data_IF_672607003238
#
_entry.id   IF_672607003238
#
_cell.length_a   1.000
_cell.length_b   1.000
_cell.length_c   1.000
_cell.angle_alpha   90.00
_cell.angle_beta   90.00
_cell.angle_gamma   90.00
#
_symmetry.space_group_name_H-M   'P 1'
#
loop_
_entity.id
_entity.type
_entity.pdbx_description
1 polymer ?
#
# COMPACT_ATOMS: atom_id res chain seq x y z
N UNK A 1 13.14 33.12 2.02
CA UNK A 1 12.46 33.34 2.98
C UNK A 1 11.25 31.86 3.33
N UNK A 2 10.97 32.19 4.46
CA UNK A 2 10.66 30.74 4.80
C UNK A 2 8.73 30.58 4.69
N UNK A 3 8.33 29.17 3.67
CA UNK A 3 7.33 28.76 3.88
C UNK A 3 7.05 27.49 4.79
N UNK A 4 6.95 27.43 5.79
CA UNK A 4 6.07 26.94 7.04
C UNK A 4 4.51 26.82 6.49
N UNK A 5 3.31 25.67 6.83
CA UNK A 5 2.56 25.62 6.74
C UNK A 5 1.69 25.22 6.00
N UNK A 6 0.96 24.18 6.07
CA UNK A 6 -0.41 23.89 6.02
C UNK A 6 -0.83 22.66 6.90
N UNK A 7 0.12 22.32 7.43
CA UNK A 7 -0.72 20.32 7.93
C UNK A 7 -0.30 20.84 9.99
N UNK A 8 -0.22 22.16 10.43
CA UNK A 8 -0.09 22.68 11.47
C UNK A 8 -0.49 23.37 12.22
N UNK A 9 -1.91 23.82 11.79
CA UNK A 9 -2.94 24.46 12.47
C UNK A 9 -4.04 24.04 12.86
N UNK A 10 -4.04 22.66 13.45
CA UNK A 10 -5.26 22.31 14.25
C UNK A 10 -4.39 21.66 15.90
N UNK A 11 -3.58 22.07 16.56
CA UNK A 11 -3.00 21.67 17.77
C UNK A 11 -2.39 22.56 18.55
N UNK A 12 -2.99 24.16 18.75
CA UNK A 12 -2.38 25.26 19.39
C UNK A 12 -3.06 25.36 20.61
N UNK A 13 -3.75 24.44 21.12
CA UNK A 13 -4.37 23.95 22.19
C UNK A 13 -3.29 23.83 23.06
N UNK A 14 -2.64 24.92 23.73
CA UNK A 14 -1.24 24.90 24.71
C UNK A 14 -1.03 23.62 25.25
N UNK A 15 -0.06 23.18 25.22
CA UNK A 15 0.48 21.92 26.52
C UNK A 15 -0.28 22.16 27.98
N UNK A 16 -1.41 21.59 28.37
CA UNK A 16 -2.07 22.49 29.51
C UNK A 16 -2.55 20.86 30.27
N UNK A 17 -2.02 20.76 31.24
CA UNK A 17 -2.77 19.40 32.18
C UNK A 17 -3.95 18.83 32.00
N UNK A 18 -4.28 17.58 31.54
CA UNK A 18 -5.59 17.59 31.73
C UNK A 18 -6.26 17.47 32.80
N UNK A 19 -5.93 17.42 34.04
CA UNK A 19 -6.70 17.88 34.96
C UNK A 19 -6.47 18.20 35.87
N UNK A 20 -5.94 19.85 35.79
CA UNK A 20 -6.40 21.31 36.28
C UNK A 20 -6.20 22.17 35.25
N UNK A 21 -5.91 22.09 33.88
CA UNK A 21 -5.27 23.01 32.88
C UNK A 21 -4.06 23.81 33.15
N UNK A 22 -3.29 22.98 34.15
CA UNK A 22 -1.87 24.19 34.36
C UNK A 22 -1.04 23.61 32.92
N UNK A 23 -0.70 24.72 32.26
CA UNK A 23 0.64 24.63 31.15
C UNK A 23 1.80 23.78 31.78
N UNK A 24 2.11 22.54 31.24
CA UNK A 24 2.72 21.67 31.58
C UNK A 24 3.40 20.96 30.15
N UNK A 25 4.83 21.03 29.76
CA UNK A 25 5.21 20.05 28.53
C UNK A 25 5.73 18.34 29.16
N UNK A 26 5.21 18.28 30.19
CA UNK A 26 4.89 16.33 30.79
C UNK A 26 4.03 15.37 29.98
N UNK A 27 4.48 14.87 29.09
CA UNK A 27 3.80 13.99 28.89
C UNK A 27 3.71 12.54 29.67
N UNK A 28 2.74 12.09 29.27
CA UNK A 28 1.86 10.52 30.23
C UNK A 28 3.27 9.32 29.30
N UNK A 29 4.21 9.50 30.02
CA UNK A 29 5.00 7.88 29.23
C UNK A 29 5.19 6.85 28.42
N UNK A 30 3.44 6.34 28.92
CA UNK A 30 2.97 5.05 28.46
C UNK A 30 2.65 5.90 26.70
N UNK A 31 1.49 6.39 26.89
CA UNK A 31 1.02 7.28 25.21
C UNK A 31 1.65 8.35 24.79
N UNK A 32 2.12 8.95 25.25
CA UNK A 32 2.40 10.40 24.59
C UNK A 32 1.30 11.36 24.07
N UNK A 33 0.53 11.09 24.78
CA UNK A 33 -0.90 11.83 23.99
C UNK A 33 -1.37 12.81 25.35
N UNK A 34 -1.18 12.47 26.48
CA UNK A 34 -1.86 13.32 27.62
C UNK A 34 -0.71 14.07 28.41
N UNK A 35 -1.27 14.71 28.99
CA UNK A 35 -0.44 15.80 29.67
C UNK A 35 -0.43 16.13 31.12
N UNK A 36 -0.10 16.53 32.16
CA UNK A 36 -0.23 16.28 33.32
C UNK A 36 1.10 17.09 34.22
N UNK A 37 0.96 18.28 34.76
CA UNK A 37 1.48 19.04 35.41
C UNK A 37 2.47 18.17 36.64
N UNK A 38 2.15 16.76 37.18
CA UNK A 38 3.32 16.15 37.92
C UNK A 38 2.31 14.89 38.12
N UNK A 39 2.43 14.06 38.80
CA UNK A 39 2.15 12.96 39.13
C UNK A 39 1.20 12.43 39.75
N UNK A 40 0.68 13.57 40.99
CA UNK A 40 -0.55 13.41 41.18
C UNK A 40 -1.64 13.61 40.32
N UNK A 41 -2.10 14.61 39.30
CA UNK A 41 -2.87 14.58 38.36
C UNK A 41 -2.95 13.86 37.21
N UNK A 42 -1.81 13.16 37.32
CA UNK A 42 -1.60 12.08 36.49
C UNK A 42 -2.26 10.80 37.32
N UNK A 43 -2.27 10.59 38.16
CA UNK A 43 -2.45 9.26 39.40
C UNK A 43 -4.40 9.62 39.45
N UNK A 44 -4.38 10.58 39.45
CA UNK A 44 -6.50 11.28 39.91
C UNK A 44 -6.85 10.95 38.32
N UNK A 45 -6.25 11.18 37.28
CA UNK A 45 -6.71 10.72 35.93
C UNK A 45 -6.81 9.32 35.61
N UNK A 46 -5.96 8.63 36.20
CA UNK A 46 -5.43 7.07 35.95
C UNK A 46 -6.62 5.87 35.40
N UNK A 47 -7.65 6.07 36.59
CA UNK A 47 -8.74 5.22 36.51
C UNK A 47 -9.22 5.24 34.91
N UNK A 48 -9.97 6.65 34.77
CA UNK A 48 -10.10 7.33 33.15
C UNK A 48 -9.19 6.96 32.15
N UNK A 49 -7.67 7.31 32.57
CA UNK A 49 -6.93 7.21 30.95
C UNK A 49 -6.85 6.06 30.61
N UNK A 50 -6.43 5.08 31.97
CA UNK A 50 -5.51 3.65 31.44
C UNK A 50 -6.29 2.86 30.41
N UNK A 51 -7.38 2.67 30.26
CA UNK A 51 -7.30 1.91 28.82
C UNK A 51 -7.29 2.53 27.48
N UNK A 52 -7.62 4.23 27.27
CA UNK A 52 -7.61 4.81 25.96
C UNK A 52 -5.96 4.90 26.22
N UNK A 53 -4.85 4.93 26.97
CA UNK A 53 -3.45 4.78 27.45
C UNK A 53 -2.93 3.55 26.30
N UNK A 54 -3.65 2.79 26.73
CA UNK A 54 -3.07 0.72 26.01
C UNK A 54 -3.55 1.65 24.24
N UNK A 55 -4.79 2.06 24.26
CA UNK A 55 -5.02 2.18 22.77
C UNK A 55 -4.50 3.14 21.87
N UNK A 56 -3.85 4.09 21.95
CA UNK A 56 -2.78 5.03 22.23
C UNK A 56 -1.17 4.94 21.84
N UNK A 57 -0.90 3.45 22.75
CA UNK A 57 0.36 2.65 22.99
C UNK A 57 0.22 2.18 21.64
N UNK A 58 -0.81 1.11 21.39
CA UNK A 58 -1.08 0.54 20.10
C UNK A 58 -1.03 1.02 18.88
N UNK A 59 -1.65 2.06 18.95
CA UNK A 59 -1.95 2.94 17.65
C UNK A 59 -0.23 3.51 17.02
N UNK A 60 0.50 4.06 18.64
CA UNK A 60 1.68 4.48 18.12
C UNK A 60 2.86 3.45 17.99
N UNK A 61 2.68 2.55 18.06
CA UNK A 61 3.20 1.13 17.82
C UNK A 61 3.16 0.77 16.36
N UNK A 62 1.78 0.87 15.40
CA UNK A 62 1.41 0.13 14.12
C UNK A 62 1.94 1.81 13.48
N UNK A 63 1.68 2.76 13.79
CA UNK A 63 2.32 3.79 13.03
C UNK A 63 3.24 3.56 12.73
N UNK A 64 4.35 3.65 13.98
CA UNK A 64 5.52 3.27 13.49
C UNK A 64 6.15 2.07 12.33
N UNK A 65 5.49 0.99 12.52
CA UNK A 65 5.38 0.14 11.97
C UNK A 65 5.28 0.74 10.58
N UNK A 66 3.79 0.91 10.45
CA UNK A 66 3.40 1.42 9.01
C UNK A 66 4.50 2.57 8.06
N UNK A 67 5.30 3.14 9.00
CA UNK A 67 6.07 4.24 8.63
C UNK A 67 7.72 3.61 7.88
N UNK A 68 7.91 2.43 8.65
CA UNK A 68 9.18 1.50 8.22
C UNK A 68 9.12 1.04 6.91
N UNK A 69 7.74 0.66 7.14
CA UNK A 69 7.08 -0.63 5.90
C UNK A 69 6.88 0.52 4.66
N UNK A 70 6.57 1.31 4.40
CA UNK A 70 5.99 2.52 3.30
C UNK A 70 7.20 3.42 3.26
N UNK A 71 8.28 3.75 3.83
CA UNK A 71 9.51 4.18 4.03
C UNK A 71 10.47 3.17 2.91
N UNK A 72 10.39 1.91 3.67
CA UNK A 72 11.37 0.96 2.42
C UNK A 72 10.39 0.40 1.36
N UNK A 73 9.34 0.53 1.12
CA UNK A 73 8.51 0.04 -0.56
C UNK A 73 8.90 1.05 -0.89
N UNK A 74 8.71 2.52 -0.73
CA UNK A 74 8.93 3.48 -1.65
C UNK A 74 10.64 3.21 -2.24
N UNK A 75 11.88 3.22 -1.18
CA UNK A 75 12.55 3.25 -1.41
C UNK A 75 12.95 1.48 -2.46
N UNK A 76 12.26 0.86 -2.21
CA UNK A 76 12.29 -0.50 -3.02
C UNK A 76 11.71 -0.13 -4.43
N UNK A 77 10.78 0.66 -4.42
CA UNK A 77 10.08 0.97 -5.88
C UNK A 77 11.28 2.13 -6.74
N UNK A 78 12.07 2.88 -5.80
CA UNK A 78 13.08 3.50 -6.78
C UNK A 78 14.34 3.08 -6.81
N UNK A 79 14.02 1.54 -6.89
CA UNK A 79 15.37 1.08 -7.18
C UNK A 79 14.92 0.36 -7.83
N UNK A 80 13.70 -0.57 -8.04
CA UNK A 80 13.31 -1.51 -8.75
C UNK A 80 12.31 -0.95 -10.17
N UNK A 81 12.42 0.14 -10.05
CA UNK A 81 11.68 1.34 -11.26
C UNK A 81 11.38 0.39 -12.24
N UNK A 82 10.60 0.14 -13.13
CA UNK A 82 10.35 -0.75 -14.35
C UNK A 82 9.62 0.39 -15.31
N UNK A 83 8.98 1.34 -15.30
CA UNK A 83 8.38 2.05 -15.99
C UNK A 83 9.29 3.14 -17.15
N UNK A 84 9.10 3.36 -18.32
CA UNK A 84 9.89 4.00 -19.13
C UNK A 84 8.47 5.69 -18.73
N UNK A 85 9.09 6.77 -18.52
CA UNK A 85 8.30 7.79 -17.93
C UNK A 85 8.72 9.13 -19.01
N UNK A 86 7.33 9.13 -20.04
CA UNK A 86 7.93 10.62 -20.96
C UNK A 86 7.75 12.06 -20.04
N UNK A 87 6.43 11.92 -19.55
CA UNK A 87 6.24 13.09 -18.70
C UNK A 87 4.99 13.02 -17.99
N UNK A 88 5.11 13.68 -17.10
CA UNK A 88 4.03 13.82 -16.37
C UNK A 88 3.25 15.30 -15.77
N UNK A 89 2.07 15.16 -15.56
CA UNK A 89 0.88 16.36 -15.23
C UNK A 89 0.43 16.40 -13.94
N UNK A 90 0.73 17.28 -12.95
CA UNK A 90 0.51 17.11 -11.88
C UNK A 90 -0.50 17.93 -11.43
N UNK A 91 -1.50 17.56 -11.67
CA UNK A 91 -3.09 18.57 -11.99
C UNK A 91 -3.61 18.11 -10.17
N UNK A 92 -4.01 19.20 -9.49
CA UNK A 92 -4.79 18.98 -7.73
C UNK A 92 -5.75 17.59 -7.98
N UNK A 93 -6.51 17.44 -8.52
CA UNK A 93 -7.37 16.32 -8.63
C UNK A 93 -6.84 14.82 -9.58
N UNK A 94 -5.99 15.17 -10.24
CA UNK A 94 -5.49 14.30 -10.94
C UNK A 94 -3.83 14.36 -10.99
N UNK A 95 -3.32 12.94 -11.60
CA UNK A 95 -2.06 12.56 -12.10
C UNK A 95 -2.21 12.07 -12.93
N UNK A 96 -1.46 12.37 -14.06
CA UNK A 96 -1.11 11.53 -15.29
C UNK A 96 0.06 11.47 -16.17
N UNK A 97 0.21 10.06 -15.99
CA UNK A 97 1.14 10.08 -16.12
C UNK A 97 1.46 9.42 -17.21
N UNK A 98 2.33 9.82 -18.63
CA UNK A 98 2.53 9.23 -19.96
C UNK A 98 3.24 8.42 -19.70
N UNK A 99 3.10 6.98 -20.38
CA UNK A 99 4.23 6.15 -20.43
C UNK A 99 4.74 6.02 -22.00
N UNK A 100 6.23 5.82 -21.73
CA UNK A 100 6.69 5.29 -23.00
C UNK A 100 6.93 3.63 -23.18
N UNK A 101 7.64 3.41 -24.17
CA UNK A 101 7.83 1.93 -24.49
C UNK A 101 8.65 1.40 -23.91
N UNK A 102 8.54 0.67 -23.00
CA UNK A 102 9.45 -0.27 -22.12
C UNK A 102 10.11 -1.61 -22.82
N UNK A 103 9.52 -1.87 -23.31
CA UNK A 103 9.82 -3.28 -24.60
C UNK A 103 11.68 -3.04 -25.10
N UNK A 104 12.04 -1.61 -25.23
CA UNK A 104 13.38 -1.89 -25.71
C UNK A 104 14.33 -1.60 -24.69
N UNK A 105 14.20 -1.75 -23.23
CA UNK A 105 15.16 -2.13 -22.41
C UNK A 105 15.54 -3.27 -22.43
N UNK A 106 16.77 -3.68 -22.52
CA UNK A 106 16.83 -5.20 -22.02
C UNK A 106 17.53 -5.86 -20.35
N UNK A 107 17.39 -4.83 -19.81
CA UNK A 107 17.92 -4.85 -18.75
C UNK A 107 16.49 -4.80 -17.20
N UNK A 108 15.05 -4.31 -18.36
CA UNK A 108 14.39 -4.24 -17.45
C UNK A 108 14.39 -3.38 -16.69
N UNK A 109 14.49 -2.81 -15.75
CA UNK A 109 14.68 -2.21 -14.29
C UNK A 109 15.28 -0.44 -15.32
N UNK A 110 14.30 0.55 -14.87
CA UNK A 110 15.10 1.88 -15.41
C UNK A 110 15.51 2.66 -13.79
N UNK A 111 15.50 3.61 -14.48
CA UNK A 111 16.12 4.85 -13.30
C UNK A 111 14.86 5.41 -13.14
N UNK A 112 14.86 5.21 -11.65
CA UNK A 112 13.31 6.40 -11.22
C UNK A 112 13.14 7.62 -11.86
N UNK A 113 12.48 8.38 -12.31
CA UNK A 113 12.51 9.85 -13.53
C UNK A 113 12.22 10.77 -12.39
N UNK A 114 13.66 11.20 -11.63
CA UNK A 114 13.33 12.37 -10.43
C UNK A 114 13.19 13.66 -11.11
N UNK A 115 14.11 13.92 -12.25
CA UNK A 115 13.45 15.31 -13.29
C UNK A 115 12.55 15.43 -13.45
N UNK A 116 11.18 14.55 -13.37
CA UNK A 116 9.66 14.56 -13.94
C UNK A 116 8.98 15.01 -12.83
N UNK A 117 9.37 14.52 -11.46
CA UNK A 117 8.71 14.62 -10.22
C UNK A 117 9.42 15.54 -9.40
N UNK A 118 10.44 16.56 -9.51
CA UNK A 118 11.13 16.48 -8.33
C UNK A 118 10.67 17.85 -7.29
N UNK A 119 10.19 18.68 -7.82
CA UNK A 119 9.17 19.24 -6.29
C UNK A 119 7.70 19.10 -5.84
N UNK A 120 7.43 18.14 -5.90
CA UNK A 120 5.66 17.24 -5.95
C UNK A 120 6.14 15.79 -4.43
N UNK A 121 6.19 15.79 -3.74
CA UNK A 121 6.17 14.83 -2.79
C UNK A 121 4.83 14.03 -2.89
N UNK A 122 3.94 14.66 -3.27
CA UNK A 122 2.48 13.46 -3.89
C UNK A 122 2.30 13.70 -5.55
N UNK A 123 3.28 14.31 -6.02
CA UNK A 123 3.47 13.20 -7.31
C UNK A 123 4.27 12.24 -7.35
N UNK A 124 5.26 12.53 -6.92
CA UNK A 124 6.29 10.73 -6.39
C UNK A 124 5.61 10.04 -5.52
N UNK A 125 5.01 10.38 -4.74
CA UNK A 125 4.39 8.93 -4.21
C UNK A 125 3.23 8.30 -5.29
N UNK A 126 2.60 9.33 -5.89
CA UNK A 126 1.96 8.78 -6.96
C UNK A 126 2.34 8.07 -7.92
N UNK A 127 3.45 8.10 -8.58
CA UNK A 127 4.38 7.45 -9.52
C UNK A 127 4.73 6.41 -8.85
N UNK A 128 5.83 6.63 -7.57
CA UNK A 128 5.85 5.03 -7.29
C UNK A 128 5.45 4.03 -6.90
N UNK A 129 3.81 4.62 -6.80
CA UNK A 129 2.95 3.60 -5.94
C UNK A 129 1.60 3.12 -6.96
N UNK A 130 2.05 3.85 -8.58
CA UNK A 130 1.04 3.39 -9.58
C UNK A 130 0.90 2.32 -9.90
N UNK A 131 -0.75 1.35 -9.78
CA UNK A 131 -0.31 0.33 -10.73
C UNK A 131 0.14 -0.95 -9.66
N UNK A 132 0.83 -0.31 -8.80
CA UNK A 132 1.36 -1.66 -7.37
C UNK A 132 0.65 -1.88 -6.04
N UNK A 133 -0.74 -1.63 -6.20
CA UNK A 133 -1.64 -2.10 -4.88
C UNK A 133 -1.27 -3.11 -4.29
N UNK A 134 -1.41 -4.06 -4.59
CA UNK A 134 -0.47 -5.46 -4.20
C UNK A 134 1.14 -5.79 -3.81
N UNK A 135 1.61 -4.38 -4.44
CA UNK A 135 3.41 -5.21 -4.03
C UNK A 135 4.10 -5.21 -2.64
N UNK A 136 3.56 -4.33 -1.74
CA UNK A 136 4.06 -3.68 -0.67
C UNK A 136 3.96 -5.05 0.08
N UNK A 137 2.68 -6.01 0.04
CA UNK A 137 2.30 -7.57 0.94
C UNK A 137 2.65 -8.28 0.55
N UNK A 138 3.28 -8.24 -0.83
CA UNK A 138 3.80 -9.45 -1.57
C UNK A 138 5.06 -9.68 -1.06
N UNK A 139 5.75 -8.38 -1.96
CA UNK A 139 7.44 -8.50 -1.52
C UNK A 139 7.81 -7.97 -0.29
N UNK A 140 7.23 -7.11 0.52
CA UNK A 140 7.70 -7.10 1.96
C UNK A 140 7.17 -7.84 3.42
N UNK A 141 6.44 -8.41 2.61
CA UNK A 141 5.81 -9.36 4.03
C UNK A 141 6.48 -9.64 4.85
N UNK A 142 7.81 -10.62 4.62
CA UNK A 142 8.54 -10.03 5.57
C UNK A 142 8.89 -9.11 7.00
N UNK A 143 9.04 -8.41 5.86
CA UNK A 143 9.30 -6.96 6.76
C UNK A 143 8.21 -6.93 8.33
N UNK A 144 6.95 -6.89 7.19
CA UNK A 144 5.97 -6.65 8.00
C UNK A 144 5.59 -7.65 9.21
N UNK A 145 5.60 -8.71 9.04
CA UNK A 145 5.22 -9.92 9.82
C UNK A 145 6.31 -9.86 11.08
N UNK A 146 7.75 -9.67 11.12
CA UNK A 146 8.70 -9.45 11.76
C UNK A 146 8.48 -8.02 12.97
N UNK A 147 7.88 -6.99 11.85
CA UNK A 147 7.21 -5.67 12.84
C UNK A 147 6.50 -5.79 13.69
N UNK A 148 5.26 -6.82 12.90
CA UNK A 148 4.53 -6.82 13.95
C UNK A 148 4.01 -8.09 15.04
N UNK A 149 5.25 -8.69 14.86
CA UNK A 149 5.51 -10.29 15.86
C UNK A 149 5.22 -9.81 17.49
N UNK A 150 4.78 -10.77 18.29
CA UNK A 150 4.09 -10.03 19.55
C UNK A 150 3.24 -9.07 19.67
N UNK A 151 2.96 -8.38 18.66
CA UNK A 151 1.45 -7.41 19.11
C UNK A 151 0.20 -8.36 19.22
N UNK A 152 -0.75 -8.07 20.03
CA UNK A 152 -1.86 -8.62 20.18
C UNK A 152 -2.81 -8.01 19.32
N UNK A 153 -2.51 -8.14 17.51
CA UNK A 153 -3.22 -7.99 16.95
C UNK A 153 -3.42 -8.98 15.96
N UNK A 154 -4.68 -8.97 15.01
CA UNK A 154 -4.89 -9.94 14.00
C UNK A 154 -4.56 -8.84 12.94
N UNK A 155 -4.71 -9.97 11.73
CA UNK A 155 -4.00 -9.41 10.09
C UNK A 155 -4.66 -9.75 9.17
N UNK A 156 -5.40 -8.68 8.37
CA UNK A 156 -5.68 -9.26 7.19
C UNK A 156 -5.27 -8.54 6.14
N UNK A 157 -5.47 -9.31 4.92
CA UNK A 157 -4.93 -8.11 3.63
C UNK A 157 -6.43 -8.59 3.30
N UNK A 158 -6.55 -7.08 2.30
CA UNK A 158 -7.97 -6.82 2.26
C UNK A 158 -7.69 -5.97 0.60
N UNK A 159 -8.94 -6.18 0.29
CA UNK A 159 -9.42 -5.67 -1.21
C UNK A 159 -10.83 -4.44 -0.93
N UNK A 160 -10.41 -2.99 -1.25
CA UNK A 160 -11.53 -2.11 -1.19
C UNK A 160 -11.58 -1.57 -2.92
N UNK A 161 -12.85 -1.19 -2.81
CA UNK A 161 -13.46 -0.12 -3.64
C UNK A 161 -13.70 1.16 -3.19
N UNK A 162 -13.01 2.31 -3.55
CA UNK A 162 -13.28 3.19 -3.29
C UNK A 162 -14.53 4.03 -3.89
N UNK A 163 -15.23 5.06 -2.60
CA UNK A 163 -16.36 6.01 -2.99
C UNK A 163 -16.01 7.12 -3.61
N UNK A 164 -14.71 7.68 -3.00
CA UNK A 164 -14.16 9.12 -3.04
C UNK A 164 -12.64 8.91 -3.00
N UNK A 165 -12.07 9.53 -3.77
CA UNK A 165 -10.01 9.73 -3.91
C UNK A 165 -10.15 11.15 -4.16
N UNK A 166 -9.08 11.47 -3.24
CA UNK A 166 -8.40 12.51 -3.43
C UNK A 166 -7.46 12.90 -4.45
N UNK A 167 -6.94 12.14 -5.09
CA UNK A 167 -6.63 11.95 -6.86
C UNK A 167 -6.88 10.38 -7.44
N UNK A 168 -7.75 11.38 -8.75
CA UNK A 168 -7.53 9.99 -9.44
C UNK A 168 -6.05 9.80 -10.37
N UNK A 169 -6.20 8.84 -10.14
CA UNK A 169 -5.33 7.43 -11.12
C UNK A 169 -6.13 6.46 -11.98
N UNK A 170 -6.01 5.97 -12.87
CA UNK A 170 -7.12 5.64 -14.08
C UNK A 170 -7.32 4.16 -14.07
N UNK A 171 -7.99 3.09 -13.49
CA UNK A 171 -8.04 1.54 -13.93
C UNK A 171 -9.03 0.68 -13.27
N UNK A 172 -9.62 -0.33 -13.12
CA UNK A 172 -10.64 -1.20 -13.18
C UNK A 172 -10.80 -2.52 -12.60
N UNK A 173 -11.96 -2.88 -11.69
CA UNK A 173 -12.65 -4.26 -11.28
C UNK A 173 -13.18 -4.56 -9.24
N UNK A 174 -14.68 -4.99 -9.12
CA UNK A 174 -15.16 -5.49 -8.31
C UNK A 174 -15.26 -6.01 -6.88
N UNK A 175 -16.52 -6.52 -5.66
CA UNK A 175 -16.46 -6.34 -4.47
C UNK A 175 -17.09 -7.71 -4.02
N UNK A 176 -16.77 -8.21 -2.64
CA UNK A 176 -17.77 -7.73 -1.84
C UNK A 176 -17.14 -8.82 -0.16
N UNK A 177 -17.82 -8.20 0.92
CA UNK A 177 -17.49 -9.05 2.53
C UNK A 177 -17.52 -8.21 3.43
N UNK A 178 -17.14 -9.23 4.56
CA UNK A 178 -17.05 -8.21 6.24
C UNK A 178 -16.29 -8.24 6.70
N UNK A 179 -15.52 -7.04 7.41
CA UNK A 179 -14.50 -6.93 8.56
C UNK A 179 -14.11 -7.55 9.76
N UNK A 180 -12.87 -7.32 10.47
CA UNK A 180 -12.88 -8.11 11.84
C UNK A 180 -13.94 -7.16 12.70
N UNK A 181 -13.36 -7.62 13.93
CA UNK A 181 -14.50 -7.24 15.24
C UNK A 181 -13.00 -6.59 15.97
N UNK A 182 -13.24 -5.28 16.68
CA UNK A 182 -12.44 -4.47 17.75
C UNK A 182 -12.50 -2.83 17.15
N UNK A 183 -11.30 -2.58 17.89
CA UNK A 183 -10.95 -1.59 17.23
C UNK A 183 -10.14 -1.71 16.04
N UNK A 184 -9.71 -1.21 15.12
CA UNK A 184 -9.27 -1.65 13.59
C UNK A 184 -8.61 -0.32 13.19
N UNK A 185 -7.42 -0.71 12.23
CA UNK A 185 -6.35 0.31 11.51
C UNK A 185 -5.92 -0.44 10.24
N UNK A 186 -5.59 0.69 9.50
CA UNK A 186 -5.45 0.25 8.23
C UNK A 186 -4.05 0.63 7.90
N UNK A 187 -3.42 -0.28 7.05
CA UNK A 187 -2.00 0.25 6.69
C UNK A 187 -2.28 0.20 4.72
N UNK A 188 -1.80 1.41 4.58
CA UNK A 188 -1.91 1.21 3.03
C UNK A 188 -0.64 1.78 2.43
N UNK A 189 0.03 1.13 1.95
CA UNK A 189 1.48 1.63 1.49
C UNK A 189 1.77 1.90 -0.32
N UNK A 190 0.60 1.29 -0.55
CA UNK A 190 0.01 1.86 -2.25
C UNK A 190 -0.66 3.54 -2.32
N UNK A 191 -1.29 4.03 -1.01
CA UNK A 191 -2.45 5.19 -1.06
C UNK A 191 -2.10 6.12 -1.69
N UNK A 192 -0.26 6.38 -2.30
CA UNK A 192 -0.03 7.89 -3.01
C UNK A 192 -0.42 7.96 -4.86
N UNK A 193 -0.90 6.72 -4.98
CA UNK A 193 -1.83 6.49 -6.45
C UNK A 193 -2.75 7.23 -6.63
N UNK A 194 -3.91 7.29 -4.88
CA UNK A 194 -4.69 7.43 -5.08
C UNK A 194 -4.50 9.39 -4.43
N UNK A 195 -3.43 9.70 -4.17
CA UNK A 195 -3.56 10.81 -3.51
C UNK A 195 -3.99 10.85 -1.54
N UNK A 196 -3.65 9.33 -1.55
CA UNK A 196 -3.69 9.18 -0.20
C UNK A 196 -2.11 8.93 0.46
N UNK A 197 -1.64 10.22 1.31
CA UNK A 197 -0.18 10.07 1.44
C UNK A 197 0.39 9.59 2.63
N UNK A 198 -0.76 9.32 3.55
CA UNK A 198 -0.50 8.67 5.01
C UNK A 198 -0.80 7.52 4.95
N UNK A 199 0.04 6.23 5.46
CA UNK A 199 0.08 4.93 5.42
C UNK A 199 -0.59 4.41 6.50
N UNK A 200 -1.22 5.08 7.43
CA UNK A 200 -1.36 4.18 8.51
C UNK A 200 -2.96 5.66 8.94
N UNK A 201 -4.10 4.55 8.87
CA UNK A 201 -5.50 5.31 9.65
C UNK A 201 -6.10 4.78 10.45
N UNK A 202 -6.72 5.10 10.99
CA UNK A 202 -7.60 3.95 11.54
C UNK A 202 -8.94 3.63 10.60
N UNK A 203 -9.33 2.13 10.77
CA UNK A 203 -10.34 1.84 9.84
C UNK A 203 -11.42 2.67 9.90
N UNK A 204 -12.17 3.49 10.79
CA UNK A 204 -13.24 4.26 10.89
C UNK A 204 -13.29 5.36 10.31
N UNK A 205 -12.29 6.20 10.07
CA UNK A 205 -11.94 7.27 9.28
C UNK A 205 -11.16 7.15 8.07
N UNK A 206 -10.83 6.12 7.87
CA UNK A 206 -10.43 5.24 6.61
C UNK A 206 -11.26 5.03 5.33
N UNK A 207 -12.54 4.16 6.18
CA UNK A 207 -13.86 4.22 5.67
C UNK A 207 -14.89 5.03 5.21
N UNK A 208 -14.75 5.94 5.91
CA UNK A 208 -15.68 7.40 6.47
C UNK A 208 -15.43 7.80 4.92
N UNK A 209 -14.16 8.42 4.76
CA UNK A 209 -13.38 8.72 3.95
C UNK A 209 -13.28 9.03 2.77
N UNK A 210 -12.77 7.27 1.98
CA UNK A 210 -12.80 6.34 1.00
C UNK A 210 -13.40 5.03 0.40
N UNK A 211 -14.00 4.81 1.51
CA UNK A 211 -14.46 3.62 0.95
C UNK A 211 -15.98 3.89 0.83
N UNK A 212 -16.17 2.90 -0.30
CA UNK A 212 -17.46 2.37 -1.20
C UNK A 212 -17.76 0.79 -0.39
N UNK A 213 -17.39 0.12 -0.31
CA UNK A 213 -17.31 -0.89 0.09
C UNK A 213 -15.50 -1.87 -0.20
N UNK A 214 -15.85 -3.24 0.95
CA UNK A 214 -14.97 -4.14 1.15
C UNK A 214 -15.32 -5.12 -0.12
N UNK A 215 -14.29 -5.30 -1.13
CA UNK A 215 -14.12 -6.55 -1.95
C UNK A 215 -13.30 -7.79 -1.57
N UNK A 216 -12.27 -7.48 -0.60
CA UNK A 216 -11.84 -9.39 -0.85
C UNK A 216 -11.21 -9.13 0.61
N UNK A 217 -11.36 -9.97 1.34
CA UNK A 217 -10.51 -10.77 2.50
C UNK A 217 -9.86 -11.73 2.76
N UNK A 218 -8.41 -11.74 2.85
CA UNK A 218 -7.48 -12.70 3.01
C UNK A 218 -6.54 -12.83 4.38
N UNK A 219 -6.20 -14.34 4.07
CA UNK A 219 -5.10 -14.28 5.28
C UNK A 219 -3.89 -13.28 4.91
N UNK A 220 -3.30 -12.87 5.84
CA UNK A 220 -2.02 -12.41 5.44
C UNK A 220 -0.85 -13.46 5.16
N UNK A 221 -0.01 -12.94 3.41
CA UNK A 221 0.72 -13.88 3.43
C UNK A 221 -0.01 -14.00 2.08
N UNK A 222 -0.75 -14.35 1.60
CA UNK A 222 -1.82 -14.28 0.42
C UNK A 222 -0.82 -13.60 -0.81
N UNK A 223 -0.87 -12.25 -0.67
CA UNK A 223 -0.40 -11.69 -1.94
C UNK A 223 1.35 -12.53 -2.11
N UNK A 224 2.21 -12.67 -0.93
CA UNK A 224 3.53 -13.38 -1.08
C UNK A 224 3.29 -14.66 -1.97
N UNK A 225 2.26 -15.28 -1.58
CA UNK A 225 1.99 -17.18 -2.59
C UNK A 225 1.35 -16.69 -3.57
N UNK A 226 0.66 -15.84 -3.75
CA UNK A 226 -0.25 -15.70 -5.21
C UNK A 226 1.64 -14.64 -5.93
N UNK A 227 2.42 -13.94 -5.92
CA UNK A 227 3.40 -13.54 -6.40
C UNK A 227 4.41 -14.50 -6.84
N UNK A 228 4.83 -15.61 -5.54
CA UNK A 228 5.54 -16.97 -6.10
C UNK A 228 4.94 -17.76 -7.72
N UNK A 229 3.51 -18.04 -7.48
CA UNK A 229 2.80 -18.65 -8.42
C UNK A 229 2.95 -18.39 -9.86
N UNK A 230 2.29 -16.67 -10.11
CA UNK A 230 2.78 -15.95 -11.40
C UNK A 230 4.28 -15.90 -11.65
N UNK A 231 4.97 -15.79 -10.65
CA UNK A 231 6.41 -15.47 -10.98
C UNK A 231 6.89 -16.65 -12.35
N UNK A 232 5.96 -17.94 -11.87
CA UNK A 232 6.31 -19.00 -13.07
C UNK A 232 5.91 -19.04 -14.08
N UNK A 233 4.85 -17.79 -14.57
CA UNK A 233 4.43 -17.68 -15.94
C UNK A 233 5.33 -16.85 -16.80
N UNK A 234 5.74 -17.53 -18.39
CA UNK A 234 6.19 -16.38 -19.04
C UNK A 234 5.53 -15.14 -19.51
N UNK A 235 6.25 -14.33 -20.55
CA UNK A 235 6.23 -13.15 -20.66
C UNK A 235 6.46 -12.33 -19.63
N UNK A 236 5.76 -11.52 -19.66
CA UNK A 236 5.81 -9.79 -18.69
C UNK A 236 5.63 -10.52 -17.66
N UNK A 237 5.27 -11.44 -17.07
CA UNK A 237 5.41 -11.79 -15.20
C UNK A 237 6.41 -12.56 -14.99
N UNK A 238 6.95 -13.02 -15.46
CA UNK A 238 8.42 -13.81 -14.96
C UNK A 238 9.41 -12.15 -14.71
N UNK A 239 9.02 -11.05 -15.63
CA UNK A 239 9.66 -9.80 -15.13
C UNK A 239 8.99 -9.12 -13.81
N UNK A 240 7.98 -8.76 -14.01
CA UNK A 240 7.09 -8.29 -12.85
C UNK A 240 7.16 -9.00 -11.55
N UNK A 241 6.58 -10.35 -11.52
CA UNK A 241 6.80 -11.28 -10.03
C UNK A 241 8.40 -11.62 -9.85
N UNK A 242 8.74 -12.39 -11.36
CA UNK A 242 9.85 -13.34 -10.73
C UNK A 242 11.36 -12.29 -11.08
N UNK A 243 11.48 -11.29 -11.83
CA UNK A 243 12.47 -10.40 -11.42
C UNK A 243 12.34 -9.68 -10.07
N UNK A 244 11.62 -8.58 -9.85
CA UNK A 244 10.72 -7.51 -8.83
C UNK A 244 11.02 -8.45 -7.25
N UNK A 245 10.40 -9.79 -7.76
CA UNK A 245 10.79 -11.16 -6.13
C UNK A 245 11.93 -11.50 -6.15
N UNK A 246 13.04 -11.29 -7.36
CA UNK A 246 14.29 -11.65 -6.40
C UNK A 246 15.32 -10.58 -6.39
N UNK A 247 14.82 -8.89 -6.45
CA UNK A 247 14.79 -7.95 -5.46
C UNK A 247 14.65 -7.86 -3.97
N UNK A 248 13.31 -8.64 -4.31
CA UNK A 248 12.37 -8.77 -3.01
C UNK A 248 13.63 -9.04 -1.64
N UNK A 249 13.88 -10.89 -2.03
CA UNK A 249 14.64 -12.14 -1.20
C UNK A 249 15.71 -10.98 -1.12
N UNK A 250 16.24 -10.05 -1.81
CA UNK A 250 17.32 -9.55 -1.50
C UNK A 250 17.26 -7.90 -0.07
N UNK A 251 16.36 -7.58 -0.22
CA UNK A 251 15.43 -6.99 1.08
C UNK A 251 15.48 -8.33 2.41
N UNK A 252 14.96 -9.52 2.25
CA UNK A 252 14.48 -10.36 2.91
C UNK A 252 16.22 -10.85 3.44
N UNK A 253 16.90 -11.06 2.94
CA UNK A 253 18.66 -11.52 3.03
C UNK A 253 19.10 -10.01 3.94
N UNK A 254 19.01 -9.07 3.69
CA UNK A 254 19.01 -8.04 4.16
C UNK A 254 19.02 -7.60 5.74
N UNK A 255 17.35 -8.16 5.70
CA UNK A 255 16.73 -8.09 7.07
C UNK A 255 17.40 -8.66 8.11
N UNK A 256 17.89 -10.19 7.66
CA UNK A 256 18.23 -11.07 8.69
C UNK A 256 19.59 -10.57 9.23
N UNK A 257 20.39 -10.71 7.77
CA UNK A 257 22.03 -10.02 8.31
C UNK A 257 21.90 -8.61 9.14
N UNK A 258 21.11 -7.83 8.83
CA UNK A 258 20.66 -6.30 9.89
C UNK A 258 20.23 -7.03 11.47
N UNK A 259 19.50 -7.76 11.34
CA UNK A 259 18.88 -8.39 12.96
C UNK A 259 20.26 -9.14 13.85
N UNK A 260 21.30 -9.76 12.75
CA UNK A 260 22.00 -10.10 13.83
C UNK A 260 23.14 -9.30 14.08
N UNK A 261 23.12 -7.78 14.00
CA UNK A 261 24.14 -7.23 13.95
C UNK A 261 23.62 -5.97 15.00
N UNK A 262 21.91 -6.06 14.96
CA UNK A 262 21.69 -4.89 16.04
C UNK A 262 20.39 -5.66 16.66
N UNK A 263 19.53 -5.22 16.74
CA UNK A 263 18.07 -5.51 17.95
C UNK A 263 17.21 -5.81 17.02
N UNK A 264 16.25 -6.99 17.84
CA UNK A 264 15.03 -7.98 16.67
C UNK A 264 14.17 -6.78 16.00
N UNK A 265 13.82 -6.35 14.77
CA UNK A 265 12.41 -5.56 14.49
C UNK A 265 11.23 -5.62 15.54
N UNK A 266 10.91 -6.28 15.83
CA UNK A 266 9.73 -5.65 16.48
C UNK A 266 10.41 -5.07 18.30
N UNK A 267 11.06 -5.04 18.44
CA UNK A 267 11.54 -3.96 19.34
C UNK A 267 12.11 -2.10 18.78
N UNK A 268 11.62 -2.17 17.41
CA UNK A 268 10.89 -0.63 16.98
C UNK A 268 10.34 0.25 17.79
N UNK A 269 9.35 -0.80 18.11
CA UNK A 269 7.58 0.00 18.21
C UNK A 269 8.29 0.34 19.90
N UNK A 270 8.79 0.30 20.44
CA UNK A 270 9.22 0.46 21.98
C UNK A 270 10.64 1.42 22.35
N UNK A 271 10.92 1.73 21.05
CA UNK A 271 12.05 2.50 21.03
C UNK A 271 11.81 4.28 21.33
N UNK A 272 12.90 5.05 21.85
CA UNK A 272 12.57 6.78 22.11
C UNK A 272 12.82 6.86 20.86
N UNK A 273 12.15 8.03 20.65
CA UNK A 273 12.15 8.58 19.40
C UNK A 273 13.17 8.90 18.65
N UNK A 274 14.02 9.32 19.37
CA UNK A 274 16.03 9.39 18.69
C UNK A 274 16.19 8.18 18.14
N UNK A 275 16.14 7.47 18.96
CA UNK A 275 16.73 6.28 18.61
C UNK A 275 15.99 5.46 17.24
N UNK A 276 14.72 5.37 17.71
CA UNK A 276 13.81 4.88 16.68
C UNK A 276 14.48 5.11 15.41
N UNK A 277 14.45 6.91 14.95
CA UNK A 277 14.58 7.37 14.33
C UNK A 277 16.41 7.30 13.82
N UNK A 278 17.01 6.75 14.09
CA UNK A 278 18.12 6.36 14.26
C UNK A 278 18.57 4.77 13.66
N UNK A 279 17.59 4.39 14.38
CA UNK A 279 17.64 2.50 13.99
C UNK A 279 16.94 2.43 12.93
N UNK A 280 15.35 3.02 12.70
CA UNK A 280 15.33 3.24 10.77
C UNK A 280 16.13 3.52 10.32
N UNK A 281 16.77 4.49 10.34
CA UNK A 281 17.75 5.26 8.85
C UNK A 281 18.54 4.15 8.85
N UNK A 282 19.40 3.70 10.29
CA UNK A 282 20.21 2.29 9.67
C UNK A 282 19.85 1.11 8.70
N UNK A 283 18.45 0.61 9.19
CA UNK A 283 17.86 -0.56 8.39
C UNK A 283 17.34 0.20 6.93
N UNK A 284 16.41 0.75 6.81
CA UNK A 284 16.33 1.71 5.87
C UNK A 284 17.54 1.75 4.49
N UNK A 285 19.08 1.93 5.32
CA UNK A 285 20.40 2.02 4.45
C UNK A 285 20.78 0.31 4.10
N UNK A 286 20.25 -0.13 4.70
CA UNK A 286 20.62 -1.75 4.84
C UNK A 286 20.18 -2.23 3.64
N UNK A 287 18.95 -1.70 3.61
CA UNK A 287 17.88 -2.20 2.54
C UNK A 287 18.02 -1.83 1.16
N UNK A 288 17.99 -0.74 0.82
CA UNK A 288 18.60 0.16 0.11
C UNK A 288 19.36 -0.41 -0.84
N UNK A 289 20.95 -0.33 -0.10
CA UNK A 289 22.17 -0.81 -0.66
C UNK A 289 22.12 -2.54 -0.66
N UNK A 290 21.37 -3.22 -0.56
CA UNK A 290 20.98 -4.50 -0.80
C UNK A 290 20.61 -4.57 -2.16
N UNK A 291 19.59 -4.03 -2.07
CA UNK A 291 18.52 -3.86 -3.65
C UNK A 291 19.21 -3.15 -4.89
N UNK A 292 19.57 -2.23 -4.54
CA UNK A 292 20.60 -1.20 -5.46
C UNK A 292 21.71 -1.93 -5.87
N UNK A 293 22.50 -2.76 -4.75
CA UNK A 293 23.88 -3.69 -5.50
C UNK A 293 23.15 -4.87 -6.10
N UNK A 294 22.29 -5.33 -6.20
CA UNK A 294 21.64 -6.26 -6.79
C UNK A 294 21.30 -5.79 -8.41
N UNK A 295 20.83 -4.94 -8.17
CA UNK A 295 20.68 -4.06 -9.67
C UNK A 295 21.39 -3.84 -10.20
N UNK A 296 22.57 -3.15 -10.05
CA UNK A 296 23.92 -2.70 -10.39
C UNK A 296 24.61 -3.93 -10.89
N UNK A 297 24.57 -4.97 -10.27
CA UNK A 297 25.65 -6.45 -10.35
C UNK A 297 24.73 -7.16 -11.07
N UNK A 298 24.04 -7.46 -11.57
CA UNK A 298 23.49 -8.62 -12.33
C UNK A 298 22.45 -7.90 -13.68
N UNK A 299 22.83 -9.03 -14.68
CA UNK A 299 22.83 -9.40 -16.08
C UNK A 299 21.58 -9.62 -15.83
N UNK A 300 20.21 -8.99 -15.84
CA UNK A 300 18.82 -9.52 -16.77
C UNK A 300 18.40 -9.88 -17.68
N UNK A 301 19.52 -9.18 -18.95
CA UNK A 301 19.01 -9.40 -20.58
C UNK A 301 18.71 -10.50 -20.75
N UNK A 302 19.59 -11.98 -20.07
CA UNK A 302 18.73 -13.06 -20.82
C UNK A 302 17.28 -13.47 -20.24
N UNK A 303 16.93 -12.80 -19.19
CA UNK A 303 15.54 -13.37 -18.62
C UNK A 303 14.49 -12.02 -19.72
N UNK A 304 14.72 -10.92 -19.70
CA UNK A 304 14.05 -10.33 -20.68
C UNK A 304 14.40 -10.42 -21.84
N UNK A 305 14.91 -11.33 -22.68
CA UNK A 305 15.06 -11.97 -23.91
C UNK A 305 14.13 -12.97 -24.33
N UNK A 306 14.03 -14.07 -22.92
CA UNK A 306 13.12 -15.02 -22.62
C UNK A 306 12.03 -14.64 -22.45
N UNK A 307 11.52 -13.78 -22.00
CA UNK A 307 10.30 -12.90 -21.76
C UNK A 307 9.77 -12.28 -22.63
N UNK A 308 10.54 -12.04 -24.00
CA UNK A 308 9.91 -11.15 -25.04
C UNK A 308 9.72 -12.17 -26.34
N UNK A 309 10.20 -13.14 -26.19
CA UNK A 309 10.06 -14.49 -27.20
C UNK A 309 8.82 -15.10 -26.62
N UNK A 310 8.38 -14.78 -26.06
CA UNK A 310 6.83 -15.72 -25.15
C UNK A 310 5.54 -14.88 -25.98
N UNK A 311 4.69 -15.46 -26.43
CA UNK A 311 3.45 -15.20 -26.65
C UNK A 311 2.84 -14.45 -25.51
N UNK A 312 2.66 -13.46 -25.80
CA UNK A 312 1.72 -12.50 -25.09
C UNK A 312 0.44 -12.56 -24.64
N UNK A 313 -0.09 -12.71 -25.59
CA UNK A 313 -1.58 -13.13 -25.66
C UNK A 313 -2.27 -14.65 -24.82
N UNK A 314 -0.99 -15.76 -24.74
CA UNK A 314 -0.74 -16.68 -24.35
C UNK A 314 -0.89 -16.41 -22.85
N UNK A 315 0.22 -15.80 -22.87
CA UNK A 315 0.90 -15.32 -21.17
C UNK A 315 -0.55 -15.06 -20.37
N UNK A 316 -0.64 -13.68 -21.50
CA UNK A 316 -1.80 -12.65 -20.53
C UNK A 316 -3.30 -13.47 -20.08
N UNK A 317 -3.62 -14.50 -21.00
CA UNK A 317 -4.73 -15.51 -20.98
C UNK A 317 -4.16 -16.48 -19.50
N UNK A 318 -3.26 -17.09 -19.71
CA UNK A 318 -2.85 -17.66 -18.08
C UNK A 318 -2.73 -16.60 -17.36
N UNK A 319 -2.46 -15.42 -17.04
CA UNK A 319 -2.04 -15.08 -15.73
C UNK A 319 -3.14 -14.73 -15.05
N UNK A 320 -4.01 -14.17 -16.13
CA UNK A 320 -5.72 -13.57 -15.77
C UNK A 320 -6.48 -14.96 -15.07
N UNK A 321 -6.23 -16.09 -15.68
CA UNK A 321 -6.86 -17.27 -15.11
C UNK A 321 -6.74 -17.70 -13.74
N UNK A 322 -4.59 -17.80 -13.67
CA UNK A 322 -4.24 -18.72 -12.45
C UNK A 322 -4.33 -16.95 -11.35
N UNK A 323 -4.16 -15.90 -11.53
CA UNK A 323 -4.51 -14.89 -10.89
C UNK A 323 -6.07 -14.83 -9.97
N UNK A 324 -6.78 -14.84 -11.38
CA UNK A 324 -8.38 -15.40 -10.86
C UNK A 324 -8.66 -16.06 -9.62
N UNK A 325 -8.23 -17.75 -10.16
CA UNK A 325 -8.15 -18.30 -9.69
C UNK A 325 -7.41 -18.85 -8.40
N UNK A 326 -6.30 -18.14 -7.82
CA UNK A 326 -5.66 -18.19 -6.79
C UNK A 326 -6.30 -17.25 -5.63
N UNK A 327 -6.53 -15.73 -6.11
CA UNK A 327 -7.26 -15.14 -5.24
C UNK A 327 -8.64 -15.36 -4.76
N UNK A 328 -9.50 -16.26 -5.95
CA UNK A 328 -11.01 -16.37 -5.28
C UNK A 328 -10.77 -17.58 -4.74
N UNK A 329 -9.57 -18.67 -4.27
CA UNK A 329 -9.64 -19.66 -3.78
C UNK A 329 -9.35 -19.30 -2.16
N UNK A 330 -8.68 -18.20 -2.47
CA UNK A 330 -7.69 -17.65 -1.16
C UNK A 330 -9.06 -16.76 -0.46
N UNK A 331 -9.95 -16.41 -1.39
CA UNK A 331 -10.91 -15.32 -0.34
C UNK A 331 -11.64 -15.87 0.67
N UNK A 332 -11.78 -15.07 1.80
CA UNK A 332 -12.39 -15.74 3.13
C UNK A 332 -13.62 -15.31 2.53
N UNK A 333 -14.55 -14.29 2.36
CA UNK A 333 -15.63 -13.81 1.75
C UNK A 333 -16.13 -14.71 0.86
N UNK A 334 -15.88 -15.79 0.20
CA UNK A 334 -16.09 -17.03 -0.65
C UNK A 334 -16.65 -18.36 -0.05
N UNK A 335 -15.13 -18.30 0.42
CA UNK A 335 -15.30 -19.27 1.51
C UNK A 335 -16.57 -20.00 2.40
N UNK A 336 -16.78 -18.89 2.80
CA UNK A 336 -17.99 -19.21 3.60
C UNK A 336 -19.00 -19.40 2.85
N UNK A 337 -19.44 -18.86 1.61
CA UNK A 337 -20.58 -19.41 0.71
C UNK A 337 -20.68 -20.55 0.59
N UNK A 338 -19.69 -20.96 0.12
CA UNK A 338 -19.52 -22.33 -0.30
C UNK A 338 -20.22 -23.64 0.72
N UNK A 339 -19.68 -23.35 1.77
CA UNK A 339 -20.39 -23.79 3.22
C UNK A 339 -21.75 -23.76 3.14
N UNK A 340 -22.76 -23.29 2.30
CA UNK A 340 -24.02 -22.99 2.36
C UNK A 340 -24.97 -23.23 1.04
N UNK A 341 -23.76 -23.61 0.16
CA UNK A 341 -24.52 -24.11 -1.06
C UNK A 341 -24.12 -25.36 -1.75
N UNK A 342 -23.80 -26.13 -0.94
CA UNK A 342 -23.76 -27.77 -1.01
C UNK A 342 -24.83 -28.66 -0.79
N UNK A 343 -26.38 -27.57 -1.24
CA UNK A 343 -27.24 -28.20 -1.33
C UNK A 343 -28.22 -27.15 -2.68
N UNK A 344 -28.28 -27.85 -3.89
CA UNK A 344 -28.79 -27.53 -5.25
C UNK A 344 -27.99 -26.90 -5.64
N UNK A 345 -27.64 -27.38 -6.99
CA UNK A 345 -27.13 -26.85 -8.33
C UNK A 345 -28.17 -26.45 -9.62
N UNK A 346 -28.12 -24.89 -9.09
CA UNK A 346 -29.34 -24.47 -10.95
C UNK A 346 -28.30 -23.22 -11.68
N UNK A 347 -28.51 -23.11 -12.43
CA UNK A 347 -27.39 -22.47 -13.16
C UNK A 347 -27.20 -20.88 -12.92
N UNK A 348 -25.71 -21.09 -13.98
CA UNK A 348 -24.84 -19.98 -13.87
C UNK A 348 -26.18 -18.91 -14.84
N UNK A 349 -26.32 -17.68 -14.47
CA UNK A 349 -27.08 -16.57 -15.41
C UNK A 349 -26.35 -15.45 -15.96
N UNK A 350 -26.67 -15.20 -17.22
CA UNK A 350 -26.11 -14.24 -18.37
C UNK A 350 -26.73 -13.18 -18.24
N UNK A 351 -25.29 -12.21 -18.38
CA UNK A 351 -25.91 -10.56 -18.61
C UNK A 351 -25.90 -9.94 -19.78
N UNK A 352 -26.98 -8.61 -19.54
CA UNK A 352 -27.41 -8.13 -20.50
C UNK A 352 -27.21 -7.00 -20.45
N UNK A 353 -26.76 -6.34 -21.66
CA UNK A 353 -26.06 -5.15 -22.28
C UNK A 353 -27.29 -4.30 -22.67
N UNK A 354 -27.65 -2.46 -21.76
CA UNK A 354 -28.49 -1.69 -22.29
C UNK A 354 -28.08 -0.22 -21.04
N UNK A 355 -27.02 -0.13 -21.36
CA UNK A 355 -27.41 1.52 -21.02
C UNK A 355 -26.30 2.44 -21.93
N UNK A 356 -26.50 2.73 -22.91
CA UNK A 356 -25.66 3.05 -23.99
C UNK A 356 -25.81 5.27 -24.29
N UNK A 357 -26.53 5.93 -23.24
CA UNK A 357 -26.93 7.16 -23.30
C UNK A 357 -26.35 7.97 -22.98
N UNK A 358 -24.70 7.94 -21.99
CA UNK A 358 -24.05 8.91 -21.75
C UNK A 358 -22.76 8.99 -22.56
N UNK A 359 -22.05 8.39 -23.77
CA UNK A 359 -21.10 7.62 -23.86
C UNK A 359 -20.98 9.16 -25.81
N UNK A 360 -21.68 8.59 -26.13
CA UNK A 360 -22.39 9.55 -27.73
C UNK A 360 -22.27 11.11 -27.80
N UNK A 361 -22.77 11.73 -26.06
CA UNK A 361 -22.18 13.48 -26.34
C UNK A 361 -20.59 13.48 -26.09
N UNK A 362 -20.03 12.73 -24.90
CA UNK A 362 -18.37 12.56 -25.14
C UNK A 362 -17.45 12.23 -25.58
N UNK A 363 -18.09 11.41 -26.74
CA UNK A 363 -17.56 11.53 -28.13
C UNK A 363 -17.83 12.48 -29.29
N UNK A 364 -18.77 13.27 -29.21
CA UNK A 364 -19.13 14.43 -30.24
C UNK A 364 -17.98 15.44 -29.66
N UNK A 365 -17.75 15.62 -28.55
CA UNK A 365 -16.73 16.31 -28.05
C UNK A 365 -15.41 16.41 -28.21
N UNK A 366 -14.99 15.06 -27.90
CA UNK A 366 -13.74 14.58 -28.41
C UNK A 366 -13.13 14.53 -30.13
N UNK A 367 -14.11 14.16 -30.78
CA UNK A 367 -14.25 14.24 -32.46
C UNK A 367 -14.35 15.87 -32.70
N UNK A 368 -14.75 16.89 -32.26
CA UNK A 368 -14.49 18.18 -32.69
C UNK A 368 -13.07 18.89 -32.40
N UNK A 369 -12.27 17.92 -32.08
CA UNK A 369 -10.89 18.62 -31.35
C UNK A 369 -9.40 18.11 -32.43
N UNK A 370 -10.25 16.90 -32.64
CA UNK A 370 -9.14 15.96 -33.72
C UNK A 370 -8.07 15.09 -32.79
N UNK A 371 -8.89 14.89 -31.63
CA UNK A 371 -7.85 14.12 -30.86
C UNK A 371 -8.65 12.40 -31.17
N UNK A 372 -8.16 11.84 -31.37
CA UNK A 372 -8.51 10.30 -30.95
C UNK A 372 -7.67 9.79 -29.73
N UNK A 373 -8.52 9.96 -28.57
CA UNK A 373 -8.33 8.93 -27.39
C UNK A 373 -8.90 8.14 -27.17
N UNK A 374 -8.00 7.07 -26.98
CA UNK A 374 -7.97 5.27 -26.62
C UNK A 374 -8.54 5.95 -24.88
N UNK A 375 -9.18 6.27 -24.45
CA UNK A 375 -9.78 6.91 -23.08
C UNK A 375 -9.96 5.47 -22.60
N UNK A 376 -9.10 5.14 -21.91
CA UNK A 376 -9.07 3.36 -20.97
C UNK A 376 -9.57 4.36 -19.63
N UNK A 377 -10.81 4.39 -19.79
CA UNK A 377 -11.27 4.95 -18.40
C UNK A 377 -10.99 3.94 -17.46
N UNK A 378 -10.55 4.01 -16.22
CA UNK A 378 -10.76 3.16 -14.84
C UNK A 378 -12.25 2.78 -14.52
N UNK A 379 -13.12 2.88 -15.67
CA UNK A 379 -14.49 3.15 -15.42
C UNK A 379 -15.47 2.96 -16.61
N UNK A 380 -14.72 2.48 -17.78
CA UNK A 380 -15.87 1.40 -18.47
C UNK A 380 -16.72 0.61 -17.34
N UNK A 381 -17.66 0.71 -16.03
CA UNK A 381 -18.63 0.30 -15.79
C UNK A 381 -18.35 -1.05 -14.57
N UNK A 382 -16.66 -1.16 -14.31
CA UNK A 382 -16.51 -1.84 -13.12
C UNK A 382 -14.99 -1.43 -12.27
N UNK A 383 -15.47 -0.89 -11.35
CA UNK A 383 -14.63 -0.66 -10.00
C UNK A 383 -13.25 -0.69 -9.85
N UNK A 384 -11.96 -0.53 -8.95
CA UNK A 384 -10.61 -0.67 -9.01
C UNK A 384 -10.29 -1.82 -7.55
N UNK A 385 -9.72 -2.75 -7.54
CA UNK A 385 -9.48 -3.56 -6.42
C UNK A 385 -8.45 -3.18 -5.74
N UNK A 386 -8.28 -2.53 -4.83
CA UNK A 386 -6.91 -2.34 -3.80
C UNK A 386 -6.66 -2.71 -2.73
N UNK A 387 -5.57 -3.47 -2.59
CA UNK A 387 -4.99 -4.44 -1.53
C UNK A 387 -4.02 -3.26 -0.21
N UNK A 388 -4.69 -3.74 0.91
CA UNK A 388 -4.61 -3.18 1.83
C UNK A 388 -4.01 -4.31 3.05
N UNK A 389 -3.56 -3.58 4.66
CA UNK A 389 -3.56 -4.71 5.58
C UNK A 389 -4.76 -3.76 6.71
N UNK A 390 -5.75 -4.30 7.01
CA UNK A 390 -6.58 -4.28 8.18
C UNK A 390 -5.77 -5.42 9.14
N UNK A 391 -5.44 -4.40 10.28
CA UNK A 391 -5.19 -4.61 11.59
C UNK A 391 -6.44 -4.41 12.54
N UNK A 392 -6.64 -5.65 13.85
CA UNK A 392 -7.81 -5.31 14.33
C UNK A 392 -7.03 -5.92 16.08
N UNK A 393 -7.48 -5.01 17.15
CA UNK A 393 -7.23 -5.99 18.41
C UNK A 393 -8.23 -7.00 18.61
N UNK A 394 -7.35 -8.06 19.41
CA UNK A 394 -7.75 -9.18 20.21
C UNK A 394 -8.21 -8.93 21.09
#
# INVERSE_FOLDING_TARGET
>A
MSDSNASDMLNDNGNICTVCGTPTTIKCSGCKTHFYCGKDCQTKDWPAHKTSCKDFQLERRLARVAEIVHEAYLTFRENTFDGVIEKIEDGEDVLVIHDGNPWNNEQYFTKFPHKLVSSSRRAKLGVLTAWTCDEPYGFLNMLIVKLLEGLNVDMQEIGVEFSRIPRKTVALTFPMGKPLSGKQWIMDFAGGQYGIAQPFHTWEQYEIAFVDKLVSVYDIGTAKRVFSELAKIAGRYILVYGLVGRAAAKLEEAIDTWETENKPLLTFRGLQDAEFEQQKSSLLGALDNAVRTFIRTTDFAPVVRKAQMSNPAFADAMFNTKSKQLYDEANLLLRNVSDKHSQQLGPVYSYDSSDKHSLEEFAKMASSRGLHPLVVDGSGGKSTKIHHIIVGDL
#
